data_IF_711566415755
#
_entry.id   IF_711566415755
#
_cell.length_a   1.000
_cell.length_b   1.000
_cell.length_c   1.000
_cell.angle_alpha   90.00
_cell.angle_beta   90.00
_cell.angle_gamma   90.00
#
_symmetry.space_group_name_H-M   'P 1'
#
loop_
_entity.id
_entity.type
_entity.pdbx_description
1 polymer ?
#
# COMPACT_ATOMS: atom_id res chain seq x y z
N UNK A 1 -22.05 9.47 -11.63
CA UNK A 1 -21.35 8.49 -11.37
C UNK A 1 -20.59 9.85 -10.55
N UNK A 2 -20.87 10.31 -9.24
CA UNK A 2 -19.65 11.15 -8.52
C UNK A 2 -18.32 10.78 -7.71
N UNK A 3 -17.56 11.41 -8.84
CA UNK A 3 -16.09 10.76 -8.86
C UNK A 3 -15.31 11.28 -7.72
N UNK A 4 -14.51 10.78 -6.60
CA UNK A 4 -12.93 11.43 -6.09
C UNK A 4 -12.24 11.18 -6.26
N UNK A 5 -11.24 12.28 -6.27
CA UNK A 5 -9.89 12.25 -7.09
C UNK A 5 -9.41 13.05 -6.11
N UNK A 6 -8.31 11.59 -5.48
CA UNK A 6 -7.16 11.93 -4.15
C UNK A 6 -6.11 11.86 -4.49
N UNK A 7 -5.54 12.96 -4.69
CA UNK A 7 -3.79 13.65 -5.17
C UNK A 7 -3.72 14.87 -4.57
N UNK A 8 -2.19 15.32 -4.67
CA UNK A 8 -1.46 16.27 -3.92
C UNK A 8 -0.84 16.93 -5.48
N UNK A 9 -1.06 16.24 -6.10
CA UNK A 9 -0.11 16.04 -7.94
C UNK A 9 -1.08 16.99 -9.01
N UNK A 10 -1.08 18.12 -9.05
CA UNK A 10 -1.73 18.43 -10.24
C UNK A 10 -1.10 18.28 -11.36
N UNK A 11 -0.73 17.05 -11.72
CA UNK A 11 -0.51 16.78 -13.70
C UNK A 11 -1.26 15.42 -13.17
N UNK A 12 -1.39 14.84 -11.93
CA UNK A 12 -2.07 13.02 -12.16
C UNK A 12 -4.04 14.48 -12.05
N UNK A 13 -4.21 14.96 -11.23
CA UNK A 13 -5.76 15.69 -11.15
C UNK A 13 -5.73 15.89 -12.76
N UNK A 14 -5.22 16.36 -13.36
CA UNK A 14 -5.33 17.01 -14.77
C UNK A 14 -5.83 15.72 -15.85
N UNK A 15 -4.72 14.80 -15.22
CA UNK A 15 -4.54 13.44 -16.32
C UNK A 15 -6.20 12.62 -16.24
N UNK A 16 -6.52 12.62 -14.56
CA UNK A 16 -7.59 11.92 -14.41
C UNK A 16 -8.33 12.27 -14.74
N UNK A 17 -8.55 13.90 -14.75
CA UNK A 17 -9.85 14.61 -14.88
C UNK A 17 -10.35 14.38 -16.52
N UNK A 18 -9.27 14.64 -17.81
CA UNK A 18 -9.40 14.59 -19.09
C UNK A 18 -10.04 12.79 -19.40
N UNK A 19 -9.53 12.14 -18.57
CA UNK A 19 -10.04 10.60 -19.12
C UNK A 19 -11.35 10.42 -18.47
N UNK A 20 -11.63 11.32 -17.20
CA UNK A 20 -12.66 11.12 -17.07
C UNK A 20 -13.88 11.56 -17.74
N UNK A 21 -13.34 13.09 -17.79
CA UNK A 21 -14.84 13.67 -18.70
C UNK A 21 -15.14 13.17 -20.29
N UNK A 22 -13.72 12.85 -20.82
CA UNK A 22 -13.93 12.36 -22.10
C UNK A 22 -14.87 10.74 -22.22
N UNK A 23 -15.04 9.80 -21.07
CA UNK A 23 -15.87 8.65 -20.87
C UNK A 23 -16.95 9.11 -20.33
N UNK A 24 -16.96 9.95 -19.68
CA UNK A 24 -18.75 10.67 -18.37
C UNK A 24 -18.49 12.09 -18.23
N UNK A 25 -18.55 12.94 -19.16
CA UNK A 25 -18.72 14.15 -19.36
C UNK A 25 -19.34 14.64 -18.62
N UNK A 26 -20.65 14.24 -17.63
CA UNK A 26 -21.79 14.75 -16.89
C UNK A 26 -20.91 14.12 -15.22
N UNK A 27 -20.35 13.41 -15.10
CA UNK A 27 -20.12 13.24 -13.74
C UNK A 27 -18.91 14.19 -13.15
N UNK A 28 -19.80 14.98 -11.73
CA UNK A 28 -19.50 15.31 -11.04
C UNK A 28 -17.85 14.79 -10.46
N UNK A 29 -16.73 15.64 -10.50
CA UNK A 29 -15.39 15.49 -10.18
C UNK A 29 -14.97 16.21 -9.31
N UNK A 30 -14.65 15.71 -7.93
CA UNK A 30 -14.09 16.16 -6.56
C UNK A 30 -12.88 16.03 -6.69
N UNK A 31 -11.84 16.97 -6.66
CA UNK A 31 -10.42 16.63 -6.30
C UNK A 31 -10.40 17.25 -5.11
N UNK A 32 -9.55 16.08 -3.73
CA UNK A 32 -8.41 16.50 -2.16
C UNK A 32 -7.58 16.04 -2.38
N UNK A 33 -6.61 16.54 -1.50
CA UNK A 33 -4.99 16.36 -1.36
C UNK A 33 -4.79 15.01 -0.43
N UNK A 34 -5.85 14.57 0.20
CA UNK A 34 -6.02 13.16 1.38
C UNK A 34 -7.50 12.36 1.05
N UNK A 35 -6.94 11.29 1.87
CA UNK A 35 -8.40 10.69 1.88
C UNK A 35 -9.04 10.65 3.01
N UNK A 36 -8.31 11.58 4.32
CA UNK A 36 -9.26 12.04 4.95
C UNK A 36 -10.51 12.80 4.53
N UNK A 37 -9.69 13.85 3.74
CA UNK A 37 -11.04 15.01 3.58
C UNK A 37 -11.82 14.76 2.45
N UNK A 38 -11.27 12.90 1.70
CA UNK A 38 -12.58 12.86 0.76
C UNK A 38 -13.43 11.48 1.89
N UNK A 39 -13.28 11.55 3.03
CA UNK A 39 -13.75 10.79 3.95
C UNK A 39 -15.06 12.10 4.14
N UNK A 40 -14.45 12.59 4.93
CA UNK A 40 -14.89 14.28 5.33
C UNK A 40 -16.14 14.89 4.19
N UNK A 41 -16.05 15.14 2.84
CA UNK A 41 -17.02 15.19 2.16
C UNK A 41 -18.10 13.75 1.78
N UNK A 42 -17.74 13.12 2.07
CA UNK A 42 -18.46 11.57 2.20
C UNK A 42 -20.10 11.65 3.02
N UNK A 43 -20.11 13.05 3.84
CA UNK A 43 -21.04 13.22 4.49
C UNK A 43 -21.97 14.07 3.89
N UNK A 44 -22.05 14.56 2.77
CA UNK A 44 -22.50 15.63 2.13
C UNK A 44 -22.54 15.01 0.18
N UNK A 45 -21.64 14.63 0.11
CA UNK A 45 -21.66 14.28 -1.47
C UNK A 45 -21.22 12.22 -1.03
N UNK A 46 -21.96 11.80 -2.29
CA UNK A 46 -22.05 10.28 -2.11
C UNK A 46 -21.23 10.07 -3.16
N UNK A 47 -20.28 9.17 -2.99
CA UNK A 47 -19.13 9.12 -3.80
C UNK A 47 -19.17 7.75 -4.56
N UNK A 48 -18.93 7.60 -6.01
CA UNK A 48 -19.15 6.33 -6.18
C UNK A 48 -18.13 5.68 -6.60
N UNK A 49 -17.36 6.38 -6.89
CA UNK A 49 -15.65 6.11 -7.36
C UNK A 49 -15.00 7.00 -6.16
N UNK A 50 -13.71 6.72 -5.56
CA UNK A 50 -12.30 7.32 -5.56
C UNK A 50 -11.45 6.73 -6.50
N UNK A 51 -10.24 7.50 -7.09
CA UNK A 51 -9.20 7.41 -7.55
C UNK A 51 -8.42 7.62 -6.63
N UNK A 52 -7.74 7.05 -6.18
CA UNK A 52 -6.43 7.62 -5.43
C UNK A 52 -4.97 7.20 -6.22
N UNK A 53 -4.15 8.73 -5.82
CA UNK A 53 -2.77 8.68 -5.99
C UNK A 53 -2.44 8.12 -4.73
N UNK A 54 -1.29 7.13 -4.93
CA UNK A 54 -0.29 6.79 -3.76
C UNK A 54 0.62 7.69 -3.03
N UNK A 55 0.92 8.86 -3.94
CA UNK A 55 1.70 9.77 -3.98
C UNK A 55 1.23 11.04 -2.30
N UNK A 56 0.16 10.70 -2.58
CA UNK A 56 -0.75 11.62 -1.90
C UNK A 56 -0.67 11.28 -0.09
N UNK A 57 -0.70 12.30 1.02
CA UNK A 57 0.25 12.31 1.91
C UNK A 57 -0.16 11.17 3.03
N UNK A 58 -1.70 10.33 2.91
CA UNK A 58 -2.20 9.53 3.95
C UNK A 58 -2.97 8.75 3.19
N UNK A 59 -2.46 8.39 1.42
CA UNK A 59 -2.90 7.35 0.88
C UNK A 59 -2.53 5.85 1.03
N UNK A 60 -1.70 5.70 1.97
CA UNK A 60 -0.66 4.24 1.81
C UNK A 60 -1.78 3.94 3.52
N UNK A 61 -2.27 4.62 4.05
CA UNK A 61 -3.25 4.09 5.43
C UNK A 61 -4.33 3.12 4.95
N UNK A 62 -4.60 2.14 4.67
CA UNK A 62 -5.35 1.11 4.05
C UNK A 62 -6.67 1.16 5.26
N UNK A 63 -6.35 1.42 6.51
CA UNK A 63 -7.13 1.44 7.45
C UNK A 63 -8.11 3.02 6.93
N UNK A 64 -8.34 3.97 6.26
CA UNK A 64 -8.86 4.84 5.65
C UNK A 64 -9.23 4.35 4.72
N UNK A 65 -9.04 3.39 4.13
CA UNK A 65 -9.88 3.04 2.28
C UNK A 65 -11.20 1.74 3.07
N UNK A 66 -10.73 1.95 4.11
CA UNK A 66 -11.90 1.06 5.26
C UNK A 66 -13.04 2.00 5.54
N UNK A 67 -12.61 2.69 6.20
CA UNK A 67 -13.44 3.68 6.29
C UNK A 67 -14.25 4.73 5.02
N UNK A 68 -13.29 5.24 4.31
CA UNK A 68 -14.10 5.54 3.22
C UNK A 68 -14.94 4.46 2.87
N UNK A 69 -14.95 3.14 2.70
CA UNK A 69 -16.03 1.90 2.19
C UNK A 69 -17.06 1.94 3.14
N UNK A 70 -16.61 2.04 4.45
CA UNK A 70 -17.74 2.24 5.04
C UNK A 70 -19.15 3.15 5.47
N UNK A 71 -18.37 4.30 4.84
CA UNK A 71 -19.42 5.29 4.14
C UNK A 71 -20.03 4.97 3.13
N UNK A 72 -18.81 4.89 2.23
CA UNK A 72 -19.70 4.84 0.73
C UNK A 72 -19.43 3.24 0.48
N UNK A 73 -20.74 1.95 0.90
CA UNK A 73 -20.48 0.48 0.79
C UNK A 73 -20.19 0.14 -0.53
N UNK A 74 -21.06 1.02 -1.58
CA UNK A 74 -20.88 0.46 -2.72
C UNK A 74 -19.35 0.99 -4.03
N UNK A 75 -18.87 1.79 -2.89
CA UNK A 75 -17.70 3.17 -3.90
C UNK A 75 -16.42 2.01 -4.60
N UNK A 76 -16.31 2.23 -5.71
CA UNK A 76 -15.16 1.43 -6.36
C UNK A 76 -14.10 2.35 -6.01
N UNK A 77 -12.99 1.77 -6.05
CA UNK A 77 -11.49 2.16 -5.60
C UNK A 77 -11.04 2.02 -6.32
N UNK A 78 -10.21 3.00 -6.80
CA UNK A 78 -9.30 2.48 -7.78
C UNK A 78 -7.27 3.40 -7.02
N UNK A 79 -6.43 2.72 -7.38
CA UNK A 79 -5.26 3.00 -7.01
C UNK A 79 -4.22 3.55 -7.94
N UNK A 80 -3.56 4.30 -8.03
CA UNK A 80 -2.18 4.62 -9.06
C UNK A 80 -1.16 4.49 -7.72
N UNK A 81 -0.47 3.20 -7.81
CA UNK A 81 0.82 2.71 -7.13
C UNK A 81 2.02 3.73 -7.76
N UNK A 82 2.08 4.56 -8.36
CA UNK A 82 3.21 5.19 -9.19
C UNK A 82 4.22 4.32 -9.36
N UNK A 83 5.39 4.37 -8.63
CA UNK A 83 6.74 3.66 -9.41
C UNK A 83 6.61 2.76 -7.45
N UNK A 84 6.00 2.85 -7.33
CA UNK A 84 5.60 2.37 -5.45
C UNK A 84 5.38 0.76 -5.41
N UNK A 85 5.38 -0.16 -6.58
CA UNK A 85 4.21 -1.07 -6.84
C UNK A 85 4.37 -2.39 -5.91
N UNK A 86 5.45 -2.51 -4.88
CA UNK A 86 5.78 -2.85 -3.34
C UNK A 86 4.47 -2.74 -2.56
N UNK A 87 3.45 -1.74 -2.81
CA UNK A 87 2.10 -1.72 -2.24
C UNK A 87 1.30 -2.22 -2.80
N UNK A 88 1.19 -3.02 -3.68
CA UNK A 88 0.37 -3.63 -4.51
C UNK A 88 -0.39 -4.65 -3.62
N UNK A 89 0.31 -5.28 -2.71
CA UNK A 89 -0.10 -6.25 -1.99
C UNK A 89 -1.21 -5.67 -0.86
N UNK A 90 -1.17 -5.03 -0.41
CA UNK A 90 -1.21 -3.95 1.28
C UNK A 90 -3.13 -3.58 0.28
N UNK A 91 -2.96 -2.88 -0.67
CA UNK A 91 -4.12 -2.26 -1.59
C UNK A 91 -4.92 -3.37 -2.53
N UNK A 92 -4.48 -4.72 -3.01
CA UNK A 92 -5.51 -6.20 -2.47
C UNK A 92 -6.12 -6.44 -1.89
N UNK A 93 -5.75 -6.13 -0.73
CA UNK A 93 -5.96 -7.18 1.08
C UNK A 93 -6.99 -5.58 1.26
N UNK A 94 -7.02 -4.64 1.23
CA UNK A 94 -7.82 -3.43 1.25
C UNK A 94 -9.02 -3.82 1.01
N UNK A 95 -8.75 -4.30 -0.55
CA UNK A 95 -10.28 -4.73 -1.13
C UNK A 95 -10.55 -3.91 -2.47
N UNK A 96 -9.38 -3.16 -2.58
CA UNK A 96 -9.24 -2.11 -4.09
C UNK A 96 -9.92 -2.68 -5.14
N UNK A 97 -10.57 -1.81 -6.43
CA UNK A 97 -11.26 -2.37 -7.34
C UNK A 97 -10.41 -2.18 -8.64
N UNK A 98 -9.86 -1.46 -8.74
CA UNK A 98 -8.09 -1.38 -9.43
C UNK A 98 -7.11 -0.80 -9.15
N UNK A 99 -6.08 -1.36 -9.71
CA UNK A 99 -4.15 -1.38 -9.79
C UNK A 99 -4.02 -0.55 -11.01
N UNK A 100 -3.04 0.57 -10.88
CA UNK A 100 -2.33 1.02 -12.05
C UNK A 100 -0.94 1.49 -11.50
N UNK A 101 0.00 1.67 -12.27
CA UNK A 101 1.37 2.05 -12.27
C UNK A 101 1.36 3.68 -12.64
N UNK A 102 2.64 4.31 -12.69
CA UNK A 102 2.90 5.28 -13.94
C UNK A 102 2.75 4.84 -15.34
N UNK A 103 3.07 3.72 -15.32
CA UNK A 103 3.31 3.17 -16.81
C UNK A 103 2.09 2.76 -17.25
N UNK A 104 0.86 2.86 -16.63
CA UNK A 104 0.09 2.50 -17.04
C UNK A 104 -0.65 3.18 -18.21
N UNK A 105 -1.29 2.29 -19.39
CA UNK A 105 -1.77 3.56 -20.32
C UNK A 105 -3.35 4.16 -20.30
N UNK A 106 -3.57 5.38 -20.63
CA UNK A 106 -5.10 6.08 -20.37
C UNK A 106 -6.36 5.28 -20.49
N UNK A 107 -6.23 4.16 -21.57
CA UNK A 107 -7.38 3.46 -22.18
C UNK A 107 -7.21 1.92 -20.81
N UNK A 108 -6.15 2.16 -20.13
CA UNK A 108 -6.68 1.06 -18.97
C UNK A 108 -7.36 1.41 -17.86
N UNK A 109 -6.72 3.14 -17.49
CA UNK A 109 -7.66 3.53 -16.93
C UNK A 109 -9.09 3.71 -17.05
N UNK A 110 -9.18 3.83 -18.08
CA UNK A 110 -10.82 3.96 -18.20
C UNK A 110 -11.50 2.39 -18.27
N UNK A 111 -10.77 1.59 -18.19
CA UNK A 111 -11.12 0.09 -18.44
C UNK A 111 -11.51 -0.08 -16.76
N UNK A 112 -10.81 0.12 -15.88
CA UNK A 112 -10.83 0.43 -14.39
C UNK A 112 -11.93 0.74 -13.96
N UNK A 113 -12.35 2.06 -14.60
CA UNK A 113 -13.56 2.69 -14.49
C UNK A 113 -14.84 1.94 -15.07
N UNK A 114 -14.77 1.13 -16.19
CA UNK A 114 -15.74 0.07 -16.49
C UNK A 114 -15.63 -0.90 -15.62
N UNK A 115 -14.98 -1.68 -14.98
CA UNK A 115 -14.81 -2.17 -14.33
C UNK A 115 -15.30 -2.18 -12.84
N UNK A 116 -14.75 -0.76 -12.32
CA UNK A 116 -15.81 -0.11 -11.33
C UNK A 116 -17.04 -0.37 -11.19
N UNK A 117 -17.98 0.03 -12.33
CA UNK A 117 -19.31 0.34 -12.36
C UNK A 117 -19.92 -1.50 -12.61
N UNK A 118 -19.13 -1.86 -12.95
CA UNK A 118 -19.23 -3.62 -13.06
C UNK A 118 -19.08 -4.47 -11.93
N UNK A 119 -18.52 -3.18 -10.16
CA UNK A 119 -17.89 -4.44 -8.87
C UNK A 119 -16.81 -5.44 -9.89
N UNK A 120 -16.50 -5.22 -10.67
CA UNK A 120 -15.29 -5.96 -10.75
C UNK A 120 -13.76 -5.80 -10.52
N UNK A 121 -13.00 -6.39 -10.86
CA UNK A 121 -11.57 -6.18 -10.13
C UNK A 121 -10.38 -5.92 -11.34
N UNK A 122 -10.19 -4.87 -11.78
CA UNK A 122 -8.74 -4.62 -13.02
C UNK A 122 -7.37 -4.23 -11.94
N UNK A 123 -6.66 -5.20 -12.94
CA UNK A 123 -4.94 -4.27 -12.97
C UNK A 123 -4.52 -4.55 -14.21
N UNK A 124 -3.86 -3.27 -14.17
CA UNK A 124 -2.46 -2.33 -15.64
C UNK A 124 -2.39 -4.00 -15.66
N UNK A 125 -2.03 -4.25 -16.85
CA UNK A 125 -1.21 -4.87 -17.28
C UNK A 125 0.37 -5.03 -17.03
N UNK A 126 0.63 -3.96 -16.25
CA UNK A 126 2.10 -3.88 -16.37
C UNK A 126 2.25 -4.51 -14.70
N UNK A 127 1.42 -3.76 -13.78
CA UNK A 127 1.19 -4.18 -12.58
C UNK A 127 0.67 -6.16 -12.40
N UNK A 128 -0.13 -6.41 -13.60
CA UNK A 128 0.22 -7.67 -13.12
C UNK A 128 1.26 -8.54 -13.53
N UNK A 129 2.13 -7.79 -14.80
CA UNK A 129 3.26 -8.50 -14.74
C UNK A 129 4.22 -8.58 -13.58
N UNK A 130 4.56 -7.62 -13.07
CA UNK A 130 4.98 -7.59 -11.69
C UNK A 130 4.59 -8.42 -10.49
N UNK A 131 3.05 -8.76 -10.66
CA UNK A 131 2.19 -9.51 -9.98
C UNK A 131 3.21 -11.10 -9.70
N UNK A 132 2.74 -11.55 -11.11
CA UNK A 132 3.67 -12.35 -12.08
C UNK A 132 5.11 -12.87 -11.82
N UNK A 133 5.75 -12.01 -11.40
CA UNK A 133 7.33 -12.15 -10.90
C UNK A 133 7.21 -12.27 -9.58
N UNK A 134 6.27 -11.60 -9.01
CA UNK A 134 6.64 -12.17 -7.81
C UNK A 134 6.33 -12.78 -7.45
N UNK A 135 5.06 -13.90 -7.87
CA UNK A 135 4.09 -15.23 -7.26
C UNK A 135 5.48 -16.38 -7.64
N UNK A 136 6.00 -16.04 -8.79
CA UNK A 136 6.90 -17.05 -9.54
C UNK A 136 8.46 -17.09 -9.06
N UNK A 137 9.23 -15.81 -9.04
CA UNK A 137 10.08 -15.97 -8.65
C UNK A 137 10.67 -15.37 -7.06
N UNK A 138 9.38 -15.32 -6.50
CA UNK A 138 10.09 -15.45 -5.00
C UNK A 138 8.20 -16.26 -4.26
N UNK A 139 8.71 -17.37 -3.92
CA UNK A 139 7.27 -17.67 -2.80
C UNK A 139 7.94 -16.57 -1.47
N UNK A 140 7.20 -15.85 -1.11
CA UNK A 140 7.28 -15.24 -0.02
C UNK A 140 6.84 -16.69 1.07
N UNK A 141 7.74 -17.48 1.45
CA UNK A 141 8.19 -17.97 2.60
C UNK A 141 7.90 -16.89 3.83
N UNK A 142 6.35 -17.04 4.02
CA UNK A 142 6.04 -15.97 5.36
C UNK A 142 6.80 -16.58 6.47
N UNK A 143 6.94 -18.23 6.44
CA UNK A 143 7.21 -18.29 7.60
C UNK A 143 8.83 -18.04 8.15
N UNK A 144 9.09 -17.55 9.06
CA UNK A 144 10.87 -17.45 9.27
C UNK A 144 11.06 -18.39 9.57
N UNK A 145 12.19 -19.03 9.33
CA UNK A 145 13.24 -20.34 8.94
C UNK A 145 13.80 -19.89 11.03
N UNK A 146 14.21 -21.03 11.44
CA UNK A 146 14.87 -20.93 12.91
C UNK A 146 15.78 -19.33 13.51
N UNK A 147 16.66 -19.63 12.24
CA UNK A 147 18.51 -18.73 12.04
C UNK A 147 17.09 -17.21 11.93
N UNK A 148 16.26 -17.17 11.26
CA UNK A 148 15.38 -15.69 10.74
C UNK A 148 14.80 -15.19 12.06
N UNK A 149 13.88 -16.21 12.83
CA UNK A 149 13.42 -16.48 14.21
C UNK A 149 14.46 -15.60 15.23
N UNK A 150 15.56 -16.63 15.58
CA UNK A 150 16.82 -15.91 16.19
C UNK A 150 17.16 -14.24 15.68
N UNK A 151 17.11 -14.17 14.72
CA UNK A 151 17.69 -12.78 14.06
C UNK A 151 16.63 -11.62 14.79
N UNK A 152 15.82 -12.34 14.31
CA UNK A 152 14.18 -10.96 15.00
C UNK A 152 14.28 -11.19 16.40
N UNK A 153 14.69 -11.73 17.45
CA UNK A 153 14.37 -11.92 18.74
C UNK A 153 15.93 -10.75 19.28
N UNK A 154 17.15 -11.27 18.74
CA UNK A 154 18.21 -9.96 18.91
C UNK A 154 17.91 -9.03 18.13
N UNK A 155 17.00 -8.59 17.50
CA UNK A 155 16.63 -7.20 16.87
C UNK A 155 15.72 -6.37 17.77
N UNK A 156 14.71 -7.39 17.91
CA UNK A 156 13.75 -7.02 19.42
C UNK A 156 14.14 -7.02 20.55
N UNK A 157 15.30 -7.36 20.92
CA UNK A 157 16.09 -6.92 22.55
C UNK A 157 17.01 -5.81 22.10
N UNK A 158 16.75 -4.66 21.32
CA UNK A 158 17.40 -3.53 21.11
C UNK A 158 18.92 -3.54 20.64
N UNK A 159 19.76 -4.42 20.42
CA UNK A 159 21.47 -4.70 20.31
C UNK A 159 21.15 -4.47 18.83
N UNK A 160 22.68 -3.45 18.76
CA UNK A 160 23.15 -2.80 17.72
C UNK A 160 23.50 -4.37 16.36
N UNK A 161 23.66 -3.59 15.26
CA UNK A 161 24.13 -4.77 14.24
C UNK A 161 25.22 -5.39 14.61
N UNK A 162 26.01 -4.48 14.91
CA UNK A 162 27.45 -5.11 15.43
C UNK A 162 27.36 -6.47 16.36
N UNK A 163 26.32 -5.69 17.73
CA UNK A 163 26.01 -6.74 18.75
C UNK A 163 25.59 -8.02 18.17
N UNK A 164 25.07 -8.00 17.06
CA UNK A 164 23.92 -8.67 16.72
C UNK A 164 25.35 -10.02 15.73
N UNK A 165 25.54 -9.32 15.05
CA UNK A 165 26.80 -9.69 14.25
C UNK A 165 27.48 -10.98 15.05
N UNK A 166 27.98 -10.18 16.08
CA UNK A 166 29.29 -10.82 17.42
C UNK A 166 28.46 -12.10 17.77
N UNK A 167 27.24 -11.93 18.28
CA UNK A 167 26.77 -13.41 18.86
C UNK A 167 25.59 -14.31 17.81
N UNK A 168 26.24 -13.95 16.74
CA UNK A 168 25.47 -14.56 15.37
C UNK A 168 26.85 -14.92 15.13
N UNK A 169 27.69 -15.20 14.79
CA UNK A 169 29.11 -14.84 13.91
C UNK A 169 29.04 -14.57 12.46
N UNK A 170 28.20 -13.52 12.37
CA UNK A 170 27.97 -13.09 11.47
C UNK A 170 28.17 -11.58 10.74
N UNK A 171 28.01 -10.84 9.86
CA UNK A 171 28.85 -9.51 9.92
C UNK A 171 27.34 -8.63 10.01
N UNK A 172 28.31 -7.58 10.54
CA UNK A 172 26.89 -6.16 10.51
C UNK A 172 26.22 -5.83 9.08
N UNK A 173 26.71 -5.93 8.11
CA UNK A 173 26.08 -6.21 6.83
C UNK A 173 24.99 -7.20 6.36
N UNK A 174 25.39 -8.28 7.06
CA UNK A 174 24.44 -9.29 6.96
C UNK A 174 23.40 -9.81 7.78
N UNK A 175 23.52 -9.18 9.07
CA UNK A 175 22.26 -8.35 10.20
C UNK A 175 21.10 -7.13 9.20
N UNK A 176 22.02 -6.61 8.57
CA UNK A 176 20.94 -5.73 7.72
C UNK A 176 20.00 -6.46 6.35
N UNK A 177 20.65 -7.00 5.93
CA UNK A 177 20.16 -8.46 5.07
C UNK A 177 19.37 -9.05 6.02
N UNK A 178 19.58 -9.66 6.76
CA UNK A 178 18.15 -10.31 7.49
C UNK A 178 17.01 -9.52 8.32
N UNK A 179 17.57 -8.43 8.57
CA UNK A 179 16.59 -7.48 9.05
C UNK A 179 15.43 -7.26 7.70
N UNK A 180 15.64 -6.91 6.81
CA UNK A 180 15.22 -6.52 5.67
C UNK A 180 14.22 -7.79 5.28
N UNK A 181 15.27 -8.93 5.02
CA UNK A 181 14.60 -10.70 4.62
C UNK A 181 13.32 -10.70 5.84
N UNK A 182 13.89 -10.60 7.03
CA UNK A 182 12.59 -10.60 7.66
C UNK A 182 10.72 -9.52 8.16
N UNK A 183 11.42 -8.31 7.54
CA UNK A 183 10.57 -7.40 7.58
C UNK A 183 9.87 -7.56 6.30
N UNK A 184 10.27 -7.97 5.13
CA UNK A 184 9.63 -7.92 3.78
C UNK A 184 8.80 -9.56 4.22
N UNK A 185 9.32 -10.55 4.79
CA UNK A 185 8.48 -11.61 5.00
C UNK A 185 7.24 -11.99 5.86
N UNK A 186 7.24 -11.04 6.83
CA UNK A 186 6.19 -10.29 7.99
C UNK A 186 5.10 -9.18 7.03
N UNK A 187 5.96 -8.43 6.44
CA UNK A 187 4.77 -7.27 6.17
C UNK A 187 4.94 -6.24 7.04
N UNK A 188 6.18 -5.71 7.47
CA UNK A 188 6.58 -4.89 8.34
C UNK A 188 7.33 -3.94 8.31
N UNK A 189 7.29 -2.56 8.48
CA UNK A 189 8.10 -1.42 8.29
C UNK A 189 8.86 -0.95 9.50
N UNK A 190 8.61 -1.11 10.64
CA UNK A 190 9.76 -0.96 11.81
C UNK A 190 9.95 -2.50 12.94
N UNK A 191 10.32 -2.08 13.75
CA UNK A 191 10.69 -3.01 14.88
C UNK A 191 9.72 -3.10 16.07
N UNK A 192 8.73 -2.02 15.90
CA UNK A 192 7.36 -2.16 16.86
C UNK A 192 6.22 -2.70 16.06
N UNK A 193 6.29 -3.10 14.72
CA UNK A 193 5.64 -3.86 13.89
C UNK A 193 6.34 -5.28 14.11
N UNK A 194 7.07 -5.13 14.14
CA UNK A 194 8.10 -6.51 13.87
C UNK A 194 7.55 -7.33 15.50
N UNK A 195 7.20 -6.23 16.68
CA UNK A 195 7.76 -6.96 17.71
C UNK A 195 5.70 -7.60 17.98
N UNK A 196 4.78 -6.67 17.12
CA UNK A 196 3.02 -7.07 17.63
C UNK A 196 2.74 -8.09 16.79
N UNK A 197 3.61 -8.42 15.53
CA UNK A 197 3.44 -9.99 14.44
C UNK A 197 3.96 -10.78 15.41
N UNK A 198 5.22 -10.80 15.99
CA UNK A 198 5.33 -11.83 16.14
C UNK A 198 5.18 -11.85 17.79
N UNK A 199 3.85 -11.10 18.71
CA UNK A 199 3.42 -11.81 19.69
C UNK A 199 4.47 -11.45 20.74
N UNK A 200 5.44 -10.23 20.96
CA UNK A 200 6.60 -10.15 21.49
C UNK A 200 6.80 -8.86 21.95
N UNK A 201 7.92 -8.39 23.51
CA UNK A 201 8.03 -7.66 23.78
C UNK A 201 9.23 -6.77 23.71
N UNK A 202 9.20 -5.77 22.99
CA UNK A 202 10.35 -4.83 22.46
C UNK A 202 11.08 -4.64 23.92
N UNK A 203 12.42 -4.70 23.89
CA UNK A 203 13.38 -4.05 25.26
C UNK A 203 13.86 -2.76 24.86
N UNK A 204 12.86 -1.58 25.53
CA UNK A 204 13.78 -0.58 25.64
C UNK A 204 14.71 -0.32 26.29
N UNK A 205 16.07 0.19 25.84
CA UNK A 205 16.88 0.38 27.53
C UNK A 205 16.30 1.47 28.44
N UNK A 206 16.37 1.44 29.58
CA UNK A 206 16.15 2.13 30.67
C UNK A 206 17.33 2.88 30.47
N UNK A 207 17.29 4.47 30.85
CA UNK A 207 18.77 5.48 30.21
C UNK A 207 19.72 4.95 31.65
N UNK A 208 21.01 3.83 31.14
CA UNK A 208 21.81 4.24 32.23
C UNK A 208 22.56 5.39 31.48
N UNK A 209 22.51 5.96 33.08
CA UNK A 209 23.38 6.90 34.04
C UNK A 209 24.83 6.40 33.75
#
# INVERSE_FOLDING_TARGET
MTISVVTDNPLFSIAIRAIIESQYPESPIVVTDTVRKAIELSGTSKFQVMILDIGASDAKDTILIEDFKTINPQAAILVNLGDQTQFMYKFIRAGVTALFSNKSLPEEISEGLRHAENNTRYISSDVQQQLLFHIVDKPINRTLTKREEFMADLLLANKSHQQVANITGTTSKSVGYYKRRIFRKLEVDNLVDLAVKLNKVLVNKESGN
#
